data_IF_351893567899
#
_entry.id   IF_351893567899
#
_cell.length_a   1.000
_cell.length_b   1.000
_cell.length_c   1.000
_cell.angle_alpha   90.00
_cell.angle_beta   90.00
_cell.angle_gamma   90.00
#
_symmetry.space_group_name_H-M   'P 1'
#
loop_
_entity.id
_entity.type
_entity.pdbx_description
1 polymer ?
#
# COMPACT_ATOMS: atom_id res chain seq x y z
N UNK A 1 -20.70 17.34 3.84
CA UNK A 1 -20.20 17.28 3.64
C UNK A 1 -18.38 16.41 4.23
N UNK A 2 -17.70 15.43 3.21
CA UNK A 2 -17.03 14.65 3.90
C UNK A 2 -16.12 14.92 4.98
N UNK A 3 -16.04 14.05 6.00
CA UNK A 3 -15.40 13.77 7.24
C UNK A 3 -13.99 13.10 6.65
N UNK A 4 -12.99 14.13 7.71
CA UNK A 4 -11.66 13.44 7.45
C UNK A 4 -11.01 13.57 8.66
N UNK A 5 -10.21 12.35 8.61
CA UNK A 5 -9.23 12.56 9.88
C UNK A 5 -7.37 13.27 9.91
N UNK A 6 -7.26 13.95 10.36
CA UNK A 6 -5.78 14.39 10.79
C UNK A 6 -4.84 14.02 11.74
N UNK A 7 -3.88 13.45 11.71
CA UNK A 7 -3.05 12.89 13.04
C UNK A 7 -1.44 14.32 12.90
N UNK A 8 -1.74 14.80 14.46
CA UNK A 8 -0.06 15.40 14.83
C UNK A 8 0.58 14.33 14.63
N UNK A 9 1.72 15.32 13.63
CA UNK A 9 3.71 14.09 13.58
C UNK A 9 3.98 14.43 15.15
N UNK A 10 3.63 15.22 15.92
CA UNK A 10 4.59 15.27 17.29
C UNK A 10 3.79 14.45 18.30
N UNK A 11 2.76 14.64 18.61
CA UNK A 11 1.80 13.89 19.72
C UNK A 11 0.99 12.33 19.68
N UNK A 12 1.09 12.76 17.90
CA UNK A 12 0.00 11.45 17.45
C UNK A 12 -1.56 12.02 17.38
N UNK A 13 -1.48 13.10 18.24
CA UNK A 13 -3.33 13.33 18.52
C UNK A 13 -3.90 13.45 16.90
N UNK A 14 -4.95 12.57 17.33
CA UNK A 14 -6.09 12.57 16.24
C UNK A 14 -7.51 13.63 15.83
N UNK A 15 -7.75 14.57 14.99
CA UNK A 15 -8.61 15.60 14.66
C UNK A 15 -9.26 14.88 14.14
N UNK A 16 -10.85 14.85 13.86
CA UNK A 16 -11.91 14.53 12.86
C UNK A 16 -12.74 16.21 12.67
N UNK A 17 -12.45 16.23 11.04
CA UNK A 17 -12.79 17.31 10.48
C UNK A 17 -13.57 17.08 9.48
N UNK A 18 -14.79 18.11 9.22
CA UNK A 18 -15.64 18.22 8.31
C UNK A 18 -15.20 19.49 7.07
N UNK A 19 -14.48 18.65 5.99
CA UNK A 19 -13.80 19.83 5.10
C UNK A 19 -14.43 19.47 3.11
N UNK A 20 -14.52 20.58 2.93
CA UNK A 20 -14.49 19.87 1.01
C UNK A 20 -13.42 19.51 0.80
N UNK A 21 -13.55 18.14 -0.12
CA UNK A 21 -12.56 17.66 -0.54
C UNK A 21 -11.08 18.01 -1.40
N UNK A 22 -11.16 19.82 -1.54
CA UNK A 22 -10.29 20.97 -2.24
C UNK A 22 -9.38 21.26 -1.05
N UNK A 23 -9.94 20.80 -0.12
CA UNK A 23 -9.34 21.76 1.09
C UNK A 23 -8.48 20.06 2.38
N UNK A 24 -9.06 18.83 1.79
CA UNK A 24 -8.49 17.95 2.58
C UNK A 24 -7.06 17.55 2.92
N UNK A 25 -5.60 18.06 1.65
CA UNK A 25 -5.01 18.26 2.03
C UNK A 25 -4.07 19.51 2.53
N UNK A 26 -5.05 20.53 2.87
CA UNK A 26 -4.64 21.97 3.20
C UNK A 26 -3.82 21.56 4.76
N UNK A 27 -2.76 22.35 4.99
CA UNK A 27 -2.66 22.41 6.83
C UNK A 27 -3.97 23.04 7.51
N UNK A 28 -4.18 21.97 8.74
CA UNK A 28 -5.06 22.13 9.83
C UNK A 28 -4.56 23.15 10.79
N UNK A 29 -4.97 24.12 11.31
CA UNK A 29 -4.89 24.61 12.49
C UNK A 29 -4.75 24.25 13.72
N UNK A 30 -3.97 23.95 14.71
CA UNK A 30 -4.10 23.60 16.08
C UNK A 30 -5.11 24.09 16.63
N UNK A 31 -6.35 23.65 17.38
CA UNK A 31 -7.35 24.36 18.23
C UNK A 31 -6.46 24.58 20.03
N UNK A 32 -5.64 24.20 20.02
CA UNK A 32 -5.23 24.38 21.49
C UNK A 32 -3.70 25.41 20.84
N UNK A 33 -3.74 26.45 20.01
CA UNK A 33 -3.05 27.38 19.41
C UNK A 33 -0.99 27.12 19.91
N UNK A 34 -1.21 25.55 20.05
CA UNK A 34 0.32 25.55 19.90
C UNK A 34 1.48 25.39 18.82
N UNK A 35 0.55 25.58 17.71
CA UNK A 35 1.59 25.61 16.53
C UNK A 35 2.07 24.26 15.89
N UNK A 36 0.96 23.20 16.34
CA UNK A 36 0.85 21.84 15.94
C UNK A 36 0.92 22.01 14.41
N UNK A 37 1.20 20.84 13.77
CA UNK A 37 1.23 20.72 12.08
C UNK A 37 0.27 19.15 12.32
N UNK A 38 -0.37 19.29 11.57
CA UNK A 38 -1.27 18.24 11.27
C UNK A 38 -1.83 17.73 9.77
N UNK A 39 -1.38 15.90 9.55
CA UNK A 39 -1.42 16.21 8.22
C UNK A 39 -2.31 15.08 8.01
N UNK A 40 -3.35 14.58 6.65
CA UNK A 40 -4.37 14.32 6.28
C UNK A 40 -3.75 12.98 6.62
N UNK A 41 -4.77 11.93 7.26
CA UNK A 41 -5.06 10.28 7.56
C UNK A 41 -5.34 9.73 6.55
N UNK A 42 -4.77 9.30 5.67
CA UNK A 42 -5.51 8.21 5.06
C UNK A 42 -5.86 6.73 5.52
N UNK A 43 -7.16 6.03 5.33
CA UNK A 43 -7.48 5.05 5.83
C UNK A 43 -7.29 4.04 4.76
N UNK A 44 -6.29 3.37 4.73
CA UNK A 44 -5.30 2.08 3.43
C UNK A 44 -5.34 1.07 3.79
N UNK A 45 -6.44 0.18 2.87
CA UNK A 45 -6.19 -1.16 3.38
C UNK A 45 -4.99 -1.77 2.88
N UNK A 46 -4.10 -2.40 3.59
CA UNK A 46 -2.96 -2.84 2.99
C UNK A 46 -3.29 -3.54 2.52
N UNK A 47 -3.02 -4.19 1.20
CA UNK A 47 -3.05 -5.60 0.17
C UNK A 47 -1.42 -6.50 0.68
N UNK A 48 -1.15 -6.92 2.12
CA UNK A 48 -0.25 -7.24 2.14
C UNK A 48 0.10 -8.78 1.44
N UNK A 49 1.34 -8.56 0.27
CA UNK A 49 2.28 -9.72 0.06
C UNK A 49 2.59 -10.46 1.37
N UNK A 50 1.87 -11.28 0.84
CA UNK A 50 2.39 -12.80 2.37
C UNK A 50 3.91 -12.74 1.67
N UNK A 51 4.88 -12.02 2.06
CA UNK A 51 6.33 -13.27 2.18
C UNK A 51 5.97 -14.14 2.86
N UNK A 52 5.64 -15.26 2.40
CA UNK A 52 5.23 -16.48 2.77
C UNK A 52 7.03 -17.35 2.58
N UNK A 53 7.33 -16.84 3.71
CA UNK A 53 8.69 -17.59 4.35
C UNK A 53 8.16 -19.65 3.71
N UNK A 54 8.73 -19.72 2.56
CA UNK A 54 8.39 -20.75 2.22
C UNK A 54 9.93 -21.91 2.20
N UNK A 55 10.38 -22.48 3.49
CA UNK A 55 11.20 -23.56 3.58
C UNK A 55 11.50 -24.44 2.36
N UNK A 56 12.52 -24.60 1.60
CA UNK A 56 12.73 -25.40 0.38
C UNK A 56 11.89 -26.76 0.75
N UNK A 57 12.09 -27.54 -0.67
CA UNK A 57 13.39 -28.29 -0.63
C UNK A 57 13.33 -28.16 -2.50
N UNK A 58 14.98 -28.35 -3.03
CA UNK A 58 15.05 -28.50 -4.20
C UNK A 58 14.16 -29.82 -5.05
N UNK A 59 13.76 -29.34 -6.23
CA UNK A 59 14.19 -30.45 -7.10
C UNK A 59 14.10 -30.07 -8.82
N UNK A 60 15.33 -30.55 -9.04
CA UNK A 60 15.38 -30.53 -10.84
C UNK A 60 15.03 -29.59 -11.95
N UNK A 61 16.44 -28.23 -12.20
CA UNK A 61 16.59 -28.89 -14.01
C UNK A 61 15.91 -30.06 -14.83
N UNK A 62 15.63 -29.09 -15.59
CA UNK A 62 15.42 -29.56 -16.98
C UNK A 62 14.36 -28.87 -17.98
N UNK A 63 14.73 -28.22 -19.09
CA UNK A 63 14.21 -27.69 -19.70
C UNK A 63 12.49 -27.94 -20.50
N UNK A 64 11.49 -27.96 -20.06
CA UNK A 64 10.27 -28.05 -20.99
C UNK A 64 9.51 -26.43 -21.34
N UNK A 65 9.43 -26.41 -22.04
CA UNK A 65 8.18 -24.96 -22.25
C UNK A 65 7.04 -24.88 -21.74
N UNK A 66 6.16 -24.60 -21.47
CA UNK A 66 5.35 -24.30 -20.62
C UNK A 66 4.08 -25.18 -21.63
N UNK A 67 4.10 -25.26 -22.74
CA UNK A 67 3.44 -26.73 -23.39
C UNK A 67 3.08 -28.20 -23.01
N UNK A 68 4.64 -28.12 -22.14
CA UNK A 68 4.68 -29.44 -21.92
C UNK A 68 5.56 -30.06 -23.13
N UNK A 69 6.04 -29.72 -24.24
CA UNK A 69 6.67 -30.48 -25.61
C UNK A 69 8.31 -29.52 -25.09
N UNK A 70 9.09 -31.35 -25.37
CA UNK A 70 10.64 -30.82 -25.66
C UNK A 70 11.41 -29.70 -26.22
N UNK A 71 12.33 -28.88 -26.24
CA UNK A 71 12.80 -27.91 -27.11
C UNK A 71 13.24 -28.70 -28.16
N UNK A 72 12.96 -28.25 -29.35
CA UNK A 72 13.40 -28.90 -30.82
C UNK A 72 12.13 -29.39 -31.33
N UNK A 73 10.74 -29.37 -31.08
CA UNK A 73 9.76 -30.19 -31.93
C UNK A 73 8.90 -29.57 -32.19
N UNK A 74 8.92 -28.14 -32.12
CA UNK A 74 8.03 -27.46 -32.96
C UNK A 74 8.31 -26.77 -34.14
N UNK A 75 8.00 -27.27 -35.82
CA UNK A 75 8.33 -26.72 -36.92
C UNK A 75 9.03 -28.35 -37.49
N UNK A 76 8.68 -29.77 -37.66
CA UNK A 76 9.20 -30.19 -38.49
C UNK A 76 8.14 -31.44 -39.60
N UNK A 77 8.00 -30.89 -40.60
CA UNK A 77 6.90 -31.26 -41.73
C UNK A 77 5.68 -30.48 -41.58
#
# INVERSE_FOLDING_TARGET
>A
MPQYEYECDEDGEVLTLLRPMSEADAPVEDPESRGRVFSRRHSVFGVGRRDAAQSAPSASREGFCPCGMRPGGCGGS
#
